data_IF_183013855640
#
_entry.id   IF_183013855640
#
_cell.length_a   1.000
_cell.length_b   1.000
_cell.length_c   1.000
_cell.angle_alpha   90.00
_cell.angle_beta   90.00
_cell.angle_gamma   90.00
#
_symmetry.space_group_name_H-M   'P 1'
#
loop_
_entity.id
_entity.type
_entity.pdbx_description
1 polymer ?
#
# COMPACT_ATOMS: atom_id res chain seq x y z
N UNK A 1 -15.37 -1.16 -35.06
CA UNK A 1 -16.43 -1.84 -34.79
C UNK A 1 -17.02 -2.23 -33.16
N UNK A 2 -15.88 -2.08 -32.75
CA UNK A 2 -15.90 -2.46 -31.36
C UNK A 2 -16.06 -1.20 -30.21
N UNK A 3 -16.39 -0.37 -30.75
CA UNK A 3 -16.85 0.98 -29.92
C UNK A 3 -18.00 0.65 -29.35
N UNK A 4 -19.21 0.01 -29.70
CA UNK A 4 -19.89 -1.07 -29.56
C UNK A 4 -20.77 -1.82 -28.30
N UNK A 5 -19.55 -1.96 -28.26
CA UNK A 5 -19.25 -2.44 -26.68
C UNK A 5 -19.52 -1.86 -25.40
N UNK A 6 -20.93 -1.89 -24.34
CA UNK A 6 -21.02 -0.68 -23.75
C UNK A 6 -20.20 -1.02 -22.62
N UNK A 7 -20.37 0.13 -21.66
CA UNK A 7 -19.92 -0.24 -20.49
C UNK A 7 -20.32 -0.92 -19.49
N UNK A 8 -21.45 -1.58 -19.88
CA UNK A 8 -21.97 -2.75 -19.21
C UNK A 8 -21.56 -4.59 -19.91
N UNK A 9 -20.94 -4.27 -20.74
CA UNK A 9 -20.22 -5.59 -21.02
C UNK A 9 -18.60 -5.72 -21.22
N UNK A 10 -18.33 -4.58 -20.63
CA UNK A 10 -16.69 -4.45 -19.93
C UNK A 10 -16.89 -5.04 -18.75
N UNK A 11 -18.13 -4.29 -17.79
CA UNK A 11 -17.77 -4.91 -16.56
C UNK A 11 -18.40 -6.26 -16.56
N UNK A 12 -19.24 -6.60 -17.12
CA UNK A 12 -19.50 -8.22 -17.26
C UNK A 12 -18.08 -9.25 -17.55
N UNK A 13 -17.13 -8.55 -18.31
CA UNK A 13 -16.05 -9.41 -18.51
C UNK A 13 -14.70 -9.23 -17.35
N UNK A 14 -14.75 -8.03 -16.55
CA UNK A 14 -14.03 -7.77 -15.53
C UNK A 14 -14.56 -8.46 -14.32
N UNK A 15 -16.13 -8.66 -14.24
CA UNK A 15 -16.59 -9.76 -13.01
C UNK A 15 -16.43 -11.09 -13.67
N UNK A 16 -16.12 -11.51 -14.70
CA UNK A 16 -15.80 -12.93 -14.97
C UNK A 16 -14.02 -13.03 -14.42
N UNK A 17 -13.43 -12.14 -14.81
CA UNK A 17 -12.04 -12.31 -14.57
C UNK A 17 -11.67 -12.39 -12.93
N UNK A 18 -12.80 -11.43 -12.50
CA UNK A 18 -12.77 -11.38 -11.09
C UNK A 18 -12.86 -12.57 -10.49
N UNK A 19 -13.99 -13.31 -10.98
CA UNK A 19 -14.34 -14.88 -10.39
C UNK A 19 -13.08 -15.61 -10.18
N UNK A 20 -12.47 -15.67 -11.35
CA UNK A 20 -11.37 -16.71 -11.87
C UNK A 20 -10.12 -16.26 -10.76
N UNK A 21 -9.45 -14.57 -10.77
CA UNK A 21 -8.92 -14.25 -10.50
C UNK A 21 -8.75 -13.56 -8.97
N UNK A 22 -10.23 -13.74 -8.00
CA UNK A 22 -10.52 -12.93 -7.20
C UNK A 22 -10.07 -11.30 -6.85
N UNK A 23 -11.12 -10.65 -6.32
CA UNK A 23 -11.17 -9.64 -5.90
C UNK A 23 -9.96 -9.10 -5.62
N UNK A 24 -9.30 -9.85 -4.55
CA UNK A 24 -7.75 -9.56 -3.67
C UNK A 24 -6.68 -9.91 -4.31
N UNK A 25 -6.55 -10.41 -5.81
CA UNK A 25 -5.50 -10.35 -6.67
C UNK A 25 -5.18 -8.90 -7.52
N UNK A 26 -6.61 -8.72 -7.87
CA UNK A 26 -6.50 -7.72 -9.00
C UNK A 26 -5.61 -5.78 -7.83
N UNK A 27 -5.71 -5.50 -6.38
CA UNK A 27 -5.11 -4.40 -5.76
C UNK A 27 -3.54 -5.05 -5.95
N UNK A 28 -3.42 -5.87 -5.94
CA UNK A 28 -1.78 -6.65 -5.59
C UNK A 28 -1.02 -6.54 -6.98
N UNK A 29 -1.66 -6.85 -8.41
CA UNK A 29 -1.23 -6.61 -9.14
C UNK A 29 -1.03 -5.19 -9.78
N UNK A 30 -2.41 -4.45 -9.58
CA UNK A 30 -2.05 -3.05 -9.67
C UNK A 30 -0.76 -2.08 -9.21
N UNK A 31 -1.04 -2.63 -7.62
CA UNK A 31 0.31 -1.77 -7.29
C UNK A 31 1.38 -1.47 -7.72
N UNK A 32 1.42 -2.73 -8.17
CA UNK A 32 2.89 -3.46 -8.99
C UNK A 32 3.41 -2.38 -9.98
N UNK A 33 1.73 -2.73 -10.91
CA UNK A 33 2.17 -2.14 -12.25
C UNK A 33 2.47 -0.87 -11.85
N UNK A 34 1.54 0.06 -10.98
CA UNK A 34 1.47 1.20 -10.79
C UNK A 34 2.59 1.76 -10.60
N UNK A 35 3.50 1.18 -9.55
CA UNK A 35 4.77 1.36 -9.15
C UNK A 35 5.27 1.80 -10.35
N UNK A 36 5.42 0.79 -11.28
CA UNK A 36 7.03 0.80 -12.30
C UNK A 36 5.83 1.61 -13.34
N UNK A 37 4.20 1.82 -13.52
CA UNK A 37 4.39 3.23 -14.87
C UNK A 37 4.78 4.58 -14.02
N UNK A 38 4.76 4.50 -12.78
CA UNK A 38 5.07 5.91 -11.81
C UNK A 38 6.73 6.51 -12.04
N UNK A 39 7.31 5.65 -11.95
CA UNK A 39 8.56 5.16 -12.36
C UNK A 39 9.14 5.59 -13.56
N UNK A 40 8.27 5.02 -14.68
CA UNK A 40 8.45 5.23 -16.38
C UNK A 40 7.99 6.58 -16.11
N UNK A 41 6.97 7.02 -15.68
CA UNK A 41 6.08 8.54 -16.12
C UNK A 41 7.22 9.43 -15.67
N UNK A 42 7.87 9.37 -14.70
CA UNK A 42 8.97 10.16 -13.53
C UNK A 42 10.05 10.56 -14.77
N UNK A 43 10.48 9.57 -15.11
CA UNK A 43 11.70 9.33 -15.87
C UNK A 43 11.26 9.30 -17.67
N UNK A 44 10.78 9.69 -17.79
CA UNK A 44 9.71 10.18 -19.09
C UNK A 44 9.49 11.61 -18.87
N UNK A 45 9.36 12.54 -17.76
CA UNK A 45 9.53 13.86 -17.51
C UNK A 45 10.35 14.31 -17.62
N UNK A 46 11.40 13.77 -16.31
CA UNK A 46 12.73 14.39 -16.35
C UNK A 46 13.37 14.25 -18.01
N UNK A 47 12.93 13.38 -18.59
CA UNK A 47 13.88 13.32 -20.10
C UNK A 47 13.57 13.81 -20.99
N UNK A 48 11.98 14.52 -20.78
CA UNK A 48 11.01 15.49 -21.29
C UNK A 48 12.04 17.32 -21.04
N UNK A 49 12.46 17.37 -20.29
CA UNK A 49 13.16 18.52 -19.39
C UNK A 49 14.66 19.07 -19.67
N UNK A 50 15.19 17.88 -20.50
CA UNK A 50 16.38 18.08 -21.22
C UNK A 50 16.55 18.70 -22.42
N UNK A 51 14.66 18.65 -22.72
CA UNK A 51 14.72 19.65 -24.12
C UNK A 51 13.88 20.50 -24.61
N UNK A 52 13.74 21.15 -23.57
CA UNK A 52 12.80 22.52 -23.44
C UNK A 52 12.28 22.71 -22.29
N UNK A 53 12.46 24.28 -22.25
CA UNK A 53 12.19 25.25 -20.68
C UNK A 53 10.54 24.95 -20.10
N UNK A 54 10.53 24.72 -18.90
CA UNK A 54 9.45 25.50 -17.90
C UNK A 54 7.69 25.40 -18.24
N UNK A 55 7.09 24.87 -18.13
CA UNK A 55 6.04 25.12 -17.48
C UNK A 55 5.17 25.10 -16.32
N UNK A 56 5.22 26.03 -14.88
CA UNK A 56 5.00 25.42 -13.69
C UNK A 56 3.52 25.06 -13.51
N UNK A 57 3.28 23.97 -12.72
CA UNK A 57 1.76 24.49 -11.57
C UNK A 57 2.42 23.48 -10.38
N UNK A 58 2.75 24.19 -9.55
CA UNK A 58 2.76 23.60 -8.33
C UNK A 58 1.49 23.29 -7.25
N UNK A 59 0.89 22.61 -6.84
CA UNK A 59 0.13 21.78 -5.97
C UNK A 59 0.87 20.94 -4.84
N UNK A 60 1.20 21.65 -3.86
CA UNK A 60 1.41 21.16 -3.02
C UNK A 60 0.49 21.33 -1.72
N UNK A 61 -0.25 20.30 -0.77
CA UNK A 61 0.25 20.29 0.26
C UNK A 61 0.75 18.55 0.99
N UNK A 62 1.42 18.51 1.51
CA UNK A 62 1.29 17.24 2.65
C UNK A 62 2.20 16.36 2.19
N UNK A 63 3.32 16.15 3.00
CA UNK A 63 3.90 15.07 3.84
C UNK A 63 3.20 14.23 3.79
N UNK A 64 3.17 12.81 3.43
CA UNK A 64 2.76 11.32 3.79
C UNK A 64 4.67 10.45 3.64
N UNK A 65 5.50 10.50 4.47
CA UNK A 65 6.17 9.73 5.23
C UNK A 65 5.32 8.57 4.99
N UNK A 66 5.50 7.20 4.01
CA UNK A 66 5.30 5.83 4.00
C UNK A 66 6.72 5.46 3.72
N UNK A 67 7.37 5.26 4.31
CA UNK A 67 8.41 4.15 4.26
C UNK A 67 7.84 2.47 4.31
N UNK A 68 7.42 1.99 3.65
CA UNK A 68 7.45 0.64 3.32
C UNK A 68 7.05 -0.39 4.02
N UNK A 69 6.53 -1.66 3.35
CA UNK A 69 5.41 -2.63 4.34
C UNK A 69 4.37 -2.69 5.07
N UNK A 70 3.25 -2.15 4.15
CA UNK A 70 1.72 -3.57 4.77
C UNK A 70 0.77 -3.07 3.52
N UNK A 71 1.09 -4.25 1.92
CA UNK A 71 -0.05 -4.33 2.06
C UNK A 71 -1.12 -5.29 2.51
N UNK A 72 -0.82 -6.14 3.81
CA UNK A 72 -1.69 -6.57 4.56
C UNK A 72 -2.48 -5.57 5.61
N UNK A 73 -3.93 -5.46 4.90
CA UNK A 73 -4.89 -4.79 5.68
C UNK A 73 -5.64 -6.12 6.33
N UNK A 74 -5.19 -6.24 7.64
CA UNK A 74 -6.16 -7.08 8.55
C UNK A 74 -7.40 -6.40 8.47
N UNK A 75 -8.18 -7.07 8.00
CA UNK A 75 -9.91 -6.56 8.21
C UNK A 75 -10.05 -7.64 9.90
N UNK A 76 -9.76 -6.78 10.51
CA UNK A 76 -10.66 -7.12 11.80
C UNK A 76 -10.33 -5.96 12.93
N UNK A 77 -11.42 -4.43 13.00
CA UNK A 77 -11.56 -3.58 14.13
C UNK A 77 -11.64 -4.40 15.08
N UNK A 78 -10.57 -4.92 16.25
CA UNK A 78 -10.62 -4.75 17.55
C UNK A 78 -9.40 -4.59 18.34
N UNK A 79 -7.98 -4.31 18.26
CA UNK A 79 -7.18 -4.31 19.14
C UNK A 79 -6.02 -2.96 18.38
N UNK A 80 -6.53 -1.63 18.81
CA UNK A 80 -5.68 -0.69 18.63
C UNK A 80 -4.66 -0.30 19.44
N UNK A 81 -3.78 -0.97 20.36
CA UNK A 81 -3.66 -0.48 21.59
C UNK A 81 -2.27 -1.65 21.46
N UNK A 82 -1.05 -1.37 21.65
CA UNK A 82 0.45 -1.89 21.61
C UNK A 82 1.20 -1.06 22.54
N UNK A 83 1.77 -2.03 23.29
CA UNK A 83 2.88 -1.73 24.10
C UNK A 83 5.08 -2.10 23.61
N UNK A 84 5.03 -0.58 23.79
CA UNK A 84 6.03 -0.98 23.87
C UNK A 84 7.41 -1.79 24.76
N UNK A 85 8.10 -2.11 24.27
CA UNK A 85 9.27 -3.38 25.15
C UNK A 85 10.32 -2.15 25.60
N UNK A 86 10.19 -1.93 27.44
CA UNK A 86 11.33 -1.03 27.93
C UNK A 86 12.61 -1.71 27.75
N UNK A 87 13.18 -2.94 27.24
CA UNK A 87 14.58 -3.36 27.36
C UNK A 87 14.87 -2.96 25.59
N UNK A 88 14.16 -3.38 24.47
CA UNK A 88 14.80 -3.53 23.29
C UNK A 88 14.35 -2.34 22.36
N UNK A 89 12.76 -1.93 22.79
CA UNK A 89 12.13 -0.64 22.14
C UNK A 89 10.88 -1.61 20.97
N UNK A 90 11.22 -2.61 20.90
CA UNK A 90 10.39 -3.62 19.97
C UNK A 90 8.75 -3.23 20.48
N UNK A 91 7.55 -3.12 19.38
CA UNK A 91 6.49 -2.79 19.73
C UNK A 91 6.20 -4.26 19.59
N UNK A 92 5.08 -4.52 20.61
CA UNK A 92 4.60 -5.69 21.18
C UNK A 92 2.44 -5.74 21.17
N UNK A 93 1.89 -6.35 20.98
CA UNK A 93 0.70 -6.54 21.33
C UNK A 93 0.11 -6.33 22.83
N UNK A 94 -1.00 -5.66 22.63
CA UNK A 94 -1.36 -5.95 24.26
C UNK A 94 -1.64 -6.57 24.69
N UNK A 95 -0.73 -7.34 26.07
CA UNK A 95 -0.92 -8.47 26.78
C UNK A 95 0.38 -9.76 26.07
N UNK A 96 0.92 -9.35 25.44
CA UNK A 96 1.92 -10.58 25.19
C UNK A 96 2.99 -10.45 26.35
N UNK A 97 3.06 -11.56 26.41
CA UNK A 97 3.85 -12.46 28.31
C UNK A 97 5.47 -11.95 27.54
N UNK A 98 5.85 -12.45 26.16
CA UNK A 98 7.30 -11.86 26.48
C UNK A 98 7.53 -11.04 25.03
N UNK A 99 8.58 -10.24 24.67
CA UNK A 99 9.19 -9.83 24.09
C UNK A 99 9.35 -10.71 22.63
N UNK A 100 8.65 -10.51 21.36
CA UNK A 100 9.18 -11.27 20.19
C UNK A 100 10.68 -10.66 19.61
N UNK A 101 11.29 -9.67 20.08
CA UNK A 101 12.69 -9.23 19.62
C UNK A 101 13.72 -10.14 20.10
N UNK A 102 13.65 -10.02 21.65
CA UNK A 102 14.48 -9.81 23.14
C UNK A 102 14.60 -10.51 23.97
N UNK A 103 13.10 -11.66 23.54
CA UNK A 103 12.77 -12.33 24.93
C UNK A 103 12.28 -11.46 26.59
N UNK A 104 12.70 -10.49 26.47
CA UNK A 104 11.98 -9.74 27.91
C UNK A 104 10.53 -9.51 27.98
N UNK A 105 10.48 -9.84 29.28
CA UNK A 105 9.10 -10.38 30.10
C UNK A 105 7.83 -8.93 29.79
N UNK A 106 7.37 -8.86 29.39
CA UNK A 106 6.29 -7.55 28.82
C UNK A 106 4.49 -7.75 29.60
N UNK A 107 5.41 -6.84 30.73
CA UNK A 107 3.39 -6.79 31.53
C UNK A 107 3.17 -7.76 32.31
N UNK A 108 2.40 -7.20 33.59
CA UNK A 108 2.16 -8.00 34.45
C UNK A 108 2.58 -9.11 35.19
N UNK A 109 4.25 -9.51 35.88
CA UNK A 109 4.07 -9.45 36.96
C UNK A 109 3.58 -9.02 38.24
N UNK A 110 2.83 -9.49 38.90
CA UNK A 110 2.30 -9.18 40.64
C UNK A 110 3.23 -9.96 41.16
#
# INVERSE_FOLDING_TARGET
MFLGMGPLELVIIVVIVLIIFGPKNLPKIGSALGKTVKNVREGMEEGKEEIGEKSESSDEPVEVVQDEDDADAPVTPADADGQYCPKCGAHNATGASFCAKCGAKLGSDN
#
